data_IF_237055960155
#
_entry.id   IF_237055960155
#
_cell.length_a   1.000
_cell.length_b   1.000
_cell.length_c   1.000
_cell.angle_alpha   90.00
_cell.angle_beta   90.00
_cell.angle_gamma   90.00
#
_symmetry.space_group_name_H-M   'P 1'
#
loop_
_entity.id
_entity.type
_entity.pdbx_description
1 polymer ?
#
# COMPACT_ATOMS: atom_id res chain seq x y z
N UNK A 1 -15.13 7.25 29.16
CA UNK A 1 -14.23 6.46 29.57
C UNK A 1 -15.09 5.74 28.17
N UNK A 2 -14.33 5.20 27.41
CA UNK A 2 -14.75 4.59 26.05
C UNK A 2 -14.93 3.06 26.06
N UNK A 3 -15.76 2.33 26.99
CA UNK A 3 -15.56 1.12 27.01
C UNK A 3 -16.32 0.50 25.90
N UNK A 4 -16.24 -0.68 25.61
CA UNK A 4 -16.38 -1.60 24.49
C UNK A 4 -18.00 -1.80 24.83
N UNK A 5 -18.29 -2.09 23.67
CA UNK A 5 -19.79 -2.29 23.58
C UNK A 5 -19.65 -3.91 23.99
N UNK A 6 -21.30 -4.09 25.07
CA UNK A 6 -20.77 -5.77 25.38
C UNK A 6 -21.33 -6.50 24.35
N UNK A 7 -21.76 -6.60 23.20
CA UNK A 7 -21.72 -7.29 22.61
C UNK A 7 -20.36 -7.96 22.02
N UNK A 8 -19.16 -6.52 21.62
CA UNK A 8 -18.06 -6.90 21.06
C UNK A 8 -16.94 -7.76 22.43
N UNK A 9 -17.67 -7.81 23.77
CA UNK A 9 -17.12 -8.51 24.83
C UNK A 9 -17.34 -9.83 24.72
N UNK A 10 -18.76 -9.94 24.68
CA UNK A 10 -19.27 -11.49 24.42
C UNK A 10 -18.87 -12.12 23.00
N UNK A 11 -18.10 -11.35 21.86
CA UNK A 11 -17.58 -11.92 20.85
C UNK A 11 -16.33 -13.02 21.17
N UNK A 12 -15.67 -11.74 21.63
CA UNK A 12 -13.45 -11.63 22.25
C UNK A 12 -13.95 -12.89 23.35
N UNK A 13 -15.14 -12.77 24.04
CA UNK A 13 -15.12 -13.47 25.25
C UNK A 13 -15.51 -15.59 24.75
N UNK A 14 -15.72 -15.04 23.93
CA UNK A 14 -15.36 -16.64 22.55
C UNK A 14 -14.19 -16.98 22.20
N UNK A 15 -13.65 -16.25 21.98
CA UNK A 15 -12.40 -16.58 21.64
C UNK A 15 -11.61 -17.50 22.41
N UNK A 16 -10.72 -18.26 22.21
CA UNK A 16 -9.91 -19.22 23.08
C UNK A 16 -8.84 -18.28 23.39
N UNK A 17 -8.57 -18.28 24.75
CA UNK A 17 -7.41 -17.72 25.58
C UNK A 17 -6.53 -18.42 25.73
N UNK A 18 -5.39 -17.44 25.00
CA UNK A 18 -4.22 -18.58 25.17
C UNK A 18 -2.75 -17.84 25.72
N UNK A 19 -2.04 -18.36 27.10
CA UNK A 19 -0.82 -17.64 27.79
C UNK A 19 0.07 -17.31 26.44
N UNK A 20 -0.18 -16.70 25.89
CA UNK A 20 0.76 -15.66 25.09
C UNK A 20 0.76 -14.31 25.50
N UNK A 21 1.93 -13.40 25.21
CA UNK A 21 2.30 -12.09 25.62
C UNK A 21 2.43 -11.53 24.15
N UNK A 22 1.87 -10.69 24.14
CA UNK A 22 1.55 -9.95 22.66
C UNK A 22 2.13 -8.36 22.94
N UNK A 23 3.09 -8.30 21.83
CA UNK A 23 3.65 -6.82 22.14
C UNK A 23 2.65 -5.76 21.44
N UNK A 24 2.43 -4.67 21.28
CA UNK A 24 1.35 -3.74 20.93
C UNK A 24 2.13 -2.42 20.65
N UNK A 25 2.42 -1.38 19.65
CA UNK A 25 2.73 -0.33 19.66
C UNK A 25 2.02 0.39 18.75
N UNK A 26 2.57 2.02 18.87
CA UNK A 26 1.63 2.65 17.78
C UNK A 26 3.55 3.83 17.39
N UNK A 27 3.94 3.87 16.43
CA UNK A 27 4.96 4.34 16.02
C UNK A 27 4.91 4.90 14.72
N UNK A 28 5.89 6.16 14.62
CA UNK A 28 5.96 6.91 13.17
C UNK A 28 6.25 5.91 12.26
N UNK A 29 5.96 5.44 11.20
CA UNK A 29 6.72 4.93 9.92
C UNK A 29 7.25 6.28 9.28
N UNK A 30 8.78 5.27 8.91
CA UNK A 30 9.74 6.57 7.68
C UNK A 30 9.24 6.16 6.60
N UNK A 31 8.75 7.41 5.66
CA UNK A 31 7.91 8.05 4.26
C UNK A 31 8.89 6.50 3.56
N UNK A 32 10.06 6.14 3.67
CA UNK A 32 11.27 5.12 2.80
C UNK A 32 10.74 3.82 3.00
N UNK A 33 10.16 3.57 4.32
CA UNK A 33 9.98 2.00 4.57
C UNK A 33 8.50 1.29 4.38
N UNK A 34 7.88 2.08 3.64
CA UNK A 34 6.89 1.31 3.26
C UNK A 34 6.77 0.28 2.22
N UNK A 35 6.78 -1.03 2.11
CA UNK A 35 6.66 -1.94 1.67
C UNK A 35 5.83 -2.15 0.63
N UNK A 36 4.34 -1.68 0.19
CA UNK A 36 3.32 -1.70 -0.53
C UNK A 36 2.92 -0.17 -1.35
N UNK A 37 3.85 0.64 -0.98
CA UNK A 37 3.11 1.70 -1.73
C UNK A 37 4.80 2.50 -2.53
N UNK A 38 4.41 3.23 -3.74
CA UNK A 38 5.41 3.56 -4.15
C UNK A 38 6.39 4.96 -3.28
N UNK A 39 7.79 4.73 -3.98
CA UNK A 39 8.87 5.83 -2.82
C UNK A 39 8.32 6.96 -2.74
N UNK A 40 7.42 7.80 -3.92
CA UNK A 40 6.79 8.98 -3.66
C UNK A 40 5.63 9.47 -3.32
N UNK A 41 5.04 8.31 -2.73
CA UNK A 41 4.30 9.03 -1.84
C UNK A 41 4.59 9.14 -0.34
N UNK A 42 4.81 10.03 0.30
CA UNK A 42 5.26 10.42 1.71
C UNK A 42 3.91 9.48 2.56
N UNK A 43 3.92 9.04 2.35
CA UNK A 43 2.52 8.09 3.21
C UNK A 43 3.43 8.39 4.71
N UNK A 44 3.56 9.83 5.65
CA UNK A 44 3.52 10.05 6.78
C UNK A 44 2.69 9.40 7.87
N UNK A 45 2.19 8.09 7.71
CA UNK A 45 1.78 7.38 8.48
C UNK A 45 2.36 6.69 9.98
N UNK A 46 1.45 6.84 10.77
CA UNK A 46 1.44 6.11 12.30
C UNK A 46 0.80 4.58 12.15
N UNK A 47 2.37 3.58 12.37
CA UNK A 47 1.84 2.62 12.18
C UNK A 47 1.91 1.79 13.32
N UNK A 48 0.51 1.33 13.04
CA UNK A 48 -0.01 0.58 14.37
C UNK A 48 0.23 -0.99 14.16
N UNK A 49 0.65 -1.69 15.51
CA UNK A 49 1.23 -3.36 15.20
C UNK A 49 1.08 -4.19 16.37
N UNK A 50 0.50 -5.38 15.72
CA UNK A 50 0.21 -6.45 17.23
C UNK A 50 0.85 -7.41 16.59
N UNK A 51 1.98 -7.61 17.62
CA UNK A 51 2.71 -9.25 17.54
C UNK A 51 2.39 -9.87 18.63
N UNK A 52 2.13 -11.33 17.95
CA UNK A 52 2.42 -12.66 19.07
C UNK A 52 3.89 -12.84 19.49
N UNK A 53 4.06 -12.11 20.93
CA UNK A 53 5.36 -12.42 21.12
C UNK A 53 6.09 -14.19 21.29
N UNK A 54 4.90 -15.15 21.26
CA UNK A 54 5.06 -16.44 21.47
C UNK A 54 5.41 -17.31 20.59
N UNK A 55 4.85 -16.55 19.09
CA UNK A 55 4.93 -17.49 17.70
C UNK A 55 5.95 -15.95 17.06
N UNK A 56 6.01 -15.36 17.31
CA UNK A 56 7.03 -14.18 16.98
C UNK A 56 6.51 -13.48 15.58
N UNK A 57 4.79 -13.43 15.65
CA UNK A 57 3.97 -13.20 14.43
C UNK A 57 3.26 -12.23 14.19
N UNK A 58 3.34 -11.51 13.68
CA UNK A 58 2.53 -10.22 12.82
C UNK A 58 0.71 -10.41 13.37
N UNK A 59 -0.18 -10.01 14.05
CA UNK A 59 -1.67 -10.26 14.38
C UNK A 59 -2.35 -9.68 13.70
N UNK A 60 -1.47 -8.59 13.40
CA UNK A 60 -2.54 -7.33 12.38
C UNK A 60 -1.19 -5.82 12.66
N UNK A 61 -1.62 -5.72 11.29
CA UNK A 61 -0.71 -4.36 11.22
C UNK A 61 -1.79 -3.28 10.21
N UNK A 62 -1.86 -2.22 10.99
CA UNK A 62 -2.60 -1.36 10.18
C UNK A 62 -2.20 0.13 9.99
N UNK A 63 -1.69 1.31 9.01
CA UNK A 63 -1.19 2.20 8.62
C UNK A 63 -2.18 3.71 8.47
N UNK A 64 -1.99 4.04 9.49
CA UNK A 64 -3.08 5.61 9.74
C UNK A 64 -2.43 6.55 9.52
N UNK A 65 -2.88 7.95 9.45
CA UNK A 65 -2.38 9.24 9.67
C UNK A 65 -2.64 9.71 11.22
N UNK A 66 -1.47 10.53 11.45
CA UNK A 66 -0.91 10.49 12.84
C UNK A 66 -2.03 11.00 13.41
N UNK A 67 -2.58 11.70 13.33
CA UNK A 67 -3.97 12.69 13.28
C UNK A 67 -5.23 11.87 14.37
N UNK A 68 -5.27 10.33 13.67
CA UNK A 68 -6.15 9.59 14.04
C UNK A 68 -5.80 9.11 15.18
N UNK A 69 -7.15 8.92 15.99
CA UNK A 69 -7.20 9.18 17.74
C UNK A 69 -7.17 7.42 18.57
N UNK A 70 -6.56 7.37 19.60
CA UNK A 70 -5.84 6.27 20.22
C UNK A 70 -6.93 5.12 19.40
N UNK A 71 -8.39 5.15 19.71
CA UNK A 71 -9.48 4.31 19.27
C UNK A 71 -8.80 3.33 18.41
N UNK A 72 -7.84 3.54 17.18
CA UNK A 72 -7.21 3.02 16.17
C UNK A 72 -6.25 2.01 16.84
N UNK A 73 -5.51 1.89 18.02
CA UNK A 73 -5.25 0.61 18.76
C UNK A 73 -5.99 -0.10 19.10
N UNK A 74 -6.93 0.17 19.77
CA UNK A 74 -7.95 -1.02 20.08
C UNK A 74 -8.47 -1.62 18.57
N UNK A 75 -9.25 -0.69 17.70
CA UNK A 75 -9.80 -1.03 16.63
C UNK A 75 -8.65 -2.54 16.34
N UNK A 76 -7.36 -2.14 15.72
CA UNK A 76 -6.29 -3.08 15.47
C UNK A 76 -6.23 -4.31 16.16
N UNK A 77 -6.07 -4.13 17.40
CA UNK A 77 -5.91 -5.13 18.03
C UNK A 77 -7.60 -6.24 18.09
N UNK A 78 -8.43 -5.70 18.18
CA UNK A 78 -9.63 -6.74 18.05
C UNK A 78 -9.72 -7.10 16.27
N UNK A 79 -9.07 -6.31 15.39
CA UNK A 79 -8.73 -7.22 14.12
C UNK A 79 -7.65 -8.59 14.91
N UNK A 80 -6.81 -8.27 15.41
CA UNK A 80 -5.41 -9.01 15.47
C UNK A 80 -6.25 -10.07 16.46
N UNK A 81 -7.11 -10.33 16.76
CA UNK A 81 -8.01 -11.51 18.12
C UNK A 81 -8.58 -12.07 16.50
N UNK A 82 -9.77 -11.30 16.05
CA UNK A 82 -10.47 -11.67 15.18
C UNK A 82 -10.58 -12.25 13.62
N UNK A 83 -10.08 -11.49 13.39
CA UNK A 83 -9.40 -11.31 11.80
C UNK A 83 -8.12 -11.37 11.67
N UNK A 84 -6.64 -12.31 12.13
CA UNK A 84 -5.90 -12.38 11.99
C UNK A 84 -4.93 -12.20 10.38
N UNK A 85 -3.93 -11.33 10.19
CA UNK A 85 -3.13 -11.16 9.13
C UNK A 85 -2.65 -12.30 8.01
N UNK A 86 -2.36 -13.44 8.94
CA UNK A 86 -1.72 -14.77 8.44
C UNK A 86 -2.50 -15.80 8.95
N UNK A 87 -2.59 -17.02 8.29
CA UNK A 87 -3.30 -18.51 8.79
C UNK A 87 -3.22 -18.79 9.93
N UNK A 88 -3.31 -17.94 10.49
CA UNK A 88 -3.27 -17.83 12.53
C UNK A 88 -4.60 -17.67 13.03
N UNK A 89 -4.75 -18.22 13.92
CA UNK A 89 -5.94 -18.66 14.82
C UNK A 89 -6.82 -17.28 15.46
N UNK A 90 -7.49 -17.69 14.92
CA UNK A 90 -8.70 -16.10 16.06
C UNK A 90 -8.36 -16.67 17.67
N UNK A 91 -7.80 -16.10 18.00
CA UNK A 91 -7.72 -16.29 19.57
C UNK A 91 -7.49 -14.70 20.58
N UNK A 92 -7.26 -14.95 22.19
CA UNK A 92 -6.99 -14.05 23.01
C UNK A 92 -6.40 -13.68 23.53
N UNK A 93 -5.45 -12.82 23.53
CA UNK A 93 -4.40 -13.10 25.00
C UNK A 93 -4.11 -13.29 25.96
N UNK A 94 -3.18 -13.99 26.88
CA UNK A 94 -3.54 -13.18 28.35
C UNK A 94 -2.44 -12.44 28.73
N UNK A 95 -1.79 -11.44 28.38
CA UNK A 95 -0.96 -10.52 28.42
C UNK A 95 -0.88 -9.85 27.76
N UNK A 96 -0.84 -8.58 27.44
CA UNK A 96 -0.70 -7.40 26.54
C UNK A 96 0.56 -6.61 27.10
N UNK A 97 1.79 -6.35 26.18
CA UNK A 97 2.75 -5.52 26.74
C UNK A 97 2.99 -3.89 25.73
N UNK A 98 2.60 -2.97 25.99
CA UNK A 98 3.22 -1.67 25.07
C UNK A 98 4.07 -0.96 25.49
N UNK A 99 4.91 -0.14 25.11
CA UNK A 99 6.04 0.49 25.31
C UNK A 99 5.77 2.35 25.73
N UNK A 100 4.13 2.52 25.33
CA UNK A 100 3.46 4.04 25.59
C UNK A 100 2.58 3.88 27.12
N UNK A 101 3.06 4.39 28.18
CA UNK A 101 2.36 4.63 29.22
C UNK A 101 0.59 5.10 29.14
N UNK A 102 0.64 5.68 28.26
CA UNK A 102 -0.48 6.69 27.85
C UNK A 102 -1.60 5.44 27.51
N UNK A 103 -1.14 4.56 26.49
CA UNK A 103 -1.62 3.49 25.38
C UNK A 103 -2.13 2.67 26.66
N UNK A 104 -0.93 2.01 27.70
CA UNK A 104 -1.27 1.12 28.87
C UNK A 104 -2.62 1.61 29.38
N UNK A 105 -3.12 2.57 29.82
CA UNK A 105 -3.78 2.94 30.75
C UNK A 105 -4.83 3.37 30.02
N UNK A 106 -4.90 3.51 28.69
CA UNK A 106 -5.75 3.21 27.77
C UNK A 106 -6.76 2.30 27.49
N UNK A 107 -5.72 1.30 27.13
CA UNK A 107 -6.06 -0.06 27.08
C UNK A 107 -6.82 -0.70 28.37
N UNK A 108 -5.81 -0.54 29.53
CA UNK A 108 -6.41 -1.18 30.66
C UNK A 108 -8.14 -0.58 31.16
N UNK A 109 -8.84 0.42 30.95
CA UNK A 109 -9.54 1.04 30.80
C UNK A 109 -10.53 0.09 29.39
N UNK A 110 -10.22 0.28 28.53
CA UNK A 110 -11.26 -0.36 27.37
C UNK A 110 -11.09 -1.87 27.43
N UNK A 111 -10.31 -2.61 27.82
CA UNK A 111 -10.53 -4.27 27.85
C UNK A 111 -10.13 -4.99 29.31
N UNK A 112 -10.72 -3.94 30.30
CA UNK A 112 -11.16 -4.47 31.67
C UNK A 112 -11.78 -5.57 32.27
N UNK A 113 -13.16 -6.00 31.12
CA UNK A 113 -14.22 -7.30 31.41
C UNK A 113 -12.95 -8.23 30.27
N UNK A 114 -11.84 -8.27 30.01
CA UNK A 114 -11.28 -9.49 29.08
C UNK A 114 -10.48 -10.41 29.57
N UNK A 115 -10.42 -10.08 30.59
CA UNK A 115 -9.54 -10.92 31.54
C UNK A 115 -7.88 -11.07 30.90
N UNK A 116 -7.65 -9.82 30.37
CA UNK A 116 -5.96 -9.69 29.56
C UNK A 116 -5.32 -8.59 30.22
N UNK A 117 -3.97 -8.95 30.70
CA UNK A 117 -3.40 -8.25 31.62
C UNK A 117 -2.78 -7.29 30.54
N UNK A 118 -2.67 -6.37 31.16
CA UNK A 118 -1.90 -5.39 30.35
C UNK A 118 -0.78 -4.29 31.33
N UNK A 119 0.37 -4.44 30.40
CA UNK A 119 1.79 -4.15 31.60
C UNK A 119 2.47 -2.97 30.67
N UNK A 120 3.30 -1.77 31.02
CA UNK A 120 4.08 -0.70 30.59
C UNK A 120 5.47 -2.15 30.68
N UNK A 121 6.17 -1.84 29.16
CA UNK A 121 7.62 -1.96 28.88
C UNK A 121 8.22 -1.33 28.29
N UNK A 122 9.70 -0.84 28.84
CA UNK A 122 10.76 -0.08 28.30
C UNK A 122 10.56 -0.28 26.65
N UNK A 123 11.00 -1.55 26.40
CA UNK A 123 11.26 -1.80 25.39
C UNK A 123 10.55 -3.25 24.35
N UNK A 124 10.18 -3.22 23.17
CA UNK A 124 9.16 -4.28 22.34
C UNK A 124 10.52 -4.50 21.41
N UNK A 125 11.11 -5.53 22.11
CA UNK A 125 12.27 -6.45 21.12
C UNK A 125 11.78 -6.82 19.85
N UNK A 126 10.26 -7.80 19.23
CA UNK A 126 9.87 -8.01 18.61
C UNK A 126 9.58 -6.80 17.48
N UNK A 127 9.04 -6.31 18.50
CA UNK A 127 8.39 -4.77 16.86
C UNK A 127 9.38 -3.83 16.54
N UNK A 128 10.70 -4.27 17.53
CA UNK A 128 11.74 -3.12 17.62
C UNK A 128 12.54 -3.87 16.24
N UNK A 129 13.00 -5.79 15.80
CA UNK A 129 13.44 -6.44 15.18
C UNK A 129 12.61 -5.99 13.94
N UNK A 130 11.41 -6.27 13.64
CA UNK A 130 10.62 -6.02 13.01
C UNK A 130 10.56 -4.53 12.12
N UNK A 131 10.68 -3.41 12.62
CA UNK A 131 11.33 -2.28 12.17
C UNK A 131 12.35 -1.39 11.49
N UNK A 132 13.29 -2.33 12.10
CA UNK A 132 15.10 -2.67 11.81
C UNK A 132 15.25 -3.18 10.29
N UNK A 133 14.09 -4.05 10.28
CA UNK A 133 14.56 -5.36 9.01
C UNK A 133 13.93 -4.33 7.96
N UNK A 134 12.57 -3.99 8.49
CA UNK A 134 11.86 -2.72 7.53
C UNK A 134 12.66 -1.79 6.92
N UNK A 135 13.84 -1.26 7.86
CA UNK A 135 14.33 -0.16 7.61
C UNK A 135 15.63 -0.63 6.62
N UNK A 136 16.20 -1.37 6.91
CA UNK A 136 17.10 -2.24 6.30
C UNK A 136 16.71 -2.47 4.67
N UNK A 137 15.22 -3.18 4.64
CA UNK A 137 15.07 -3.18 3.48
C UNK A 137 15.41 -2.10 2.34
N UNK A 138 14.37 -0.93 2.99
CA UNK A 138 14.32 0.68 2.63
C UNK A 138 15.79 1.28 2.09
N UNK A 139 16.48 1.11 2.77
CA UNK A 139 17.57 1.86 2.69
C UNK A 139 18.77 1.10 1.38
N UNK A 140 18.36 -0.36 1.37
CA UNK A 140 18.95 -1.33 0.20
C UNK A 140 17.91 -1.31 -0.83
N UNK A 141 17.00 -0.74 -0.97
CA UNK A 141 16.13 -0.94 -2.41
C UNK A 141 16.82 0.05 -3.59
N UNK A 142 17.17 -0.75 -4.40
CA UNK A 142 17.41 0.26 -5.65
C UNK A 142 16.69 1.22 -6.13
N UNK A 143 17.07 2.28 -6.39
CA UNK A 143 15.75 3.14 -6.83
C UNK A 143 15.79 2.81 -8.40
N UNK A 144 13.80 2.80 -8.77
CA UNK A 144 12.86 2.83 -9.11
C UNK A 144 13.94 2.85 -10.73
N UNK A 145 14.52 3.76 -10.98
CA UNK A 145 14.78 3.90 -12.21
C UNK A 145 16.51 4.18 -12.04
N UNK A 146 17.59 3.80 -12.50
CA UNK A 146 19.01 4.32 -12.79
C UNK A 146 19.01 5.57 -12.91
N UNK A 147 19.70 6.42 -11.68
CA UNK A 147 20.06 8.10 -12.05
C UNK A 147 20.93 8.48 -13.00
N UNK A 148 21.45 7.62 -13.65
CA UNK A 148 21.47 8.42 -15.16
C UNK A 148 20.79 8.70 -16.31
N UNK A 149 19.54 7.89 -16.30
CA UNK A 149 18.39 8.18 -16.91
C UNK A 149 17.09 8.74 -16.31
N UNK A 150 17.15 8.70 -15.11
CA UNK A 150 16.26 9.28 -14.48
C UNK A 150 15.76 10.69 -15.26
N UNK A 151 16.38 11.47 -14.98
CA UNK A 151 16.13 12.92 -15.89
C UNK A 151 15.86 12.83 -17.39
N UNK A 152 16.04 11.89 -17.69
CA UNK A 152 15.62 12.08 -19.61
C UNK A 152 14.47 11.06 -19.79
N UNK A 153 13.85 10.30 -18.65
CA UNK A 153 13.15 9.32 -18.51
C UNK A 153 11.79 9.78 -18.63
N UNK A 154 12.16 10.73 -17.19
CA UNK A 154 11.12 12.00 -16.55
C UNK A 154 10.70 12.58 -17.94
N UNK A 155 11.42 13.60 -18.60
CA UNK A 155 10.98 14.12 -19.48
C UNK A 155 10.57 13.72 -20.85
N UNK A 156 10.98 12.46 -21.06
CA UNK A 156 10.63 11.76 -21.96
C UNK A 156 8.34 11.51 -21.64
N UNK A 157 8.51 10.71 -20.33
CA UNK A 157 7.08 10.63 -19.88
C UNK A 157 6.45 11.71 -19.77
N UNK A 158 6.94 13.27 -19.89
CA UNK A 158 5.76 14.22 -19.62
C UNK A 158 5.93 14.77 -20.94
N UNK A 159 6.55 14.65 -22.22
CA UNK A 159 6.59 14.98 -23.09
C UNK A 159 5.55 13.77 -24.17
N UNK A 160 5.38 12.28 -23.52
CA UNK A 160 3.91 11.87 -23.82
C UNK A 160 3.02 12.07 -23.07
N UNK A 161 2.82 12.90 -22.70
CA UNK A 161 1.54 13.18 -21.78
C UNK A 161 1.25 14.20 -22.63
N UNK A 162 1.91 15.15 -22.96
CA UNK A 162 1.60 16.70 -23.36
C UNK A 162 1.12 16.09 -25.24
N UNK A 163 1.83 14.99 -25.70
CA UNK A 163 1.58 14.40 -26.88
C UNK A 163 0.27 13.69 -27.18
N UNK A 164 -0.45 13.72 -25.60
CA UNK A 164 -1.62 12.92 -25.69
C UNK A 164 -1.98 11.78 -26.48
N UNK A 165 -1.56 10.84 -26.59
CA UNK A 165 -1.37 10.03 -27.94
C UNK A 165 -2.89 9.16 -27.68
N UNK A 166 -3.65 9.22 -26.54
CA UNK A 166 -4.77 8.44 -25.83
C UNK A 166 -6.12 9.18 -27.03
N UNK A 167 -5.55 10.26 -26.97
CA UNK A 167 -6.70 10.79 -27.67
C UNK A 167 -7.01 10.13 -29.11
N UNK A 168 -5.86 9.87 -29.51
CA UNK A 168 -6.04 9.39 -31.17
C UNK A 168 -5.96 7.70 -31.63
N UNK A 169 -5.08 7.21 -30.43
CA UNK A 169 -4.98 5.45 -30.89
C UNK A 169 -6.45 5.22 -29.52
N UNK A 170 -6.66 3.95 -30.07
CA UNK A 170 -7.57 3.37 -29.02
C UNK A 170 -6.62 2.30 -28.83
N UNK A 171 -6.98 1.69 -27.52
CA UNK A 171 -5.93 0.65 -26.42
C UNK A 171 -6.10 -0.45 -27.35
N UNK A 172 -6.68 -0.90 -28.83
CA UNK A 172 -6.66 -1.65 -29.80
C UNK A 172 -6.11 -2.03 -30.86
N UNK A 173 -5.31 -0.61 -30.83
CA UNK A 173 -4.54 -0.18 -32.11
C UNK A 173 -3.02 -0.31 -31.43
N UNK A 174 -2.76 -1.20 -32.05
CA UNK A 174 -0.86 -1.33 -31.54
C UNK A 174 0.07 -1.16 -32.19
N UNK A 175 1.14 -0.29 -32.47
CA UNK A 175 1.93 0.27 -32.95
C UNK A 175 3.64 -0.99 -32.48
N UNK A 176 3.91 -1.13 -33.92
CA UNK A 176 5.57 -2.34 -33.79
C UNK A 176 6.33 -1.13 -33.74
N UNK A 177 8.07 -1.25 -32.99
CA UNK A 177 9.13 -0.10 -33.57
C UNK A 177 9.82 -1.63 -33.50
N UNK A 178 10.55 -1.18 -34.56
CA UNK A 178 11.54 -1.97 -34.95
C UNK A 178 13.26 -1.09 -34.27
N UNK A 179 13.52 -1.48 -33.20
CA UNK A 179 14.88 -0.92 -32.90
C UNK A 179 15.95 -1.61 -32.91
N UNK A 180 16.06 -2.89 -33.09
CA UNK A 180 17.11 -3.88 -33.40
C UNK A 180 18.94 -3.36 -32.98
N UNK A 181 18.10 -2.79 -31.19
CA UNK A 181 19.54 -2.97 -30.44
C UNK A 181 19.41 -3.62 -29.27
N UNK A 182 19.98 -3.82 -27.98
CA UNK A 182 19.69 -4.32 -26.71
C UNK A 182 18.93 -4.81 -26.28
N UNK A 183 19.61 -6.05 -27.17
CA UNK A 183 18.69 -7.46 -27.51
C UNK A 183 17.28 -7.37 -27.54
N UNK A 184 16.89 -6.38 -28.25
CA UNK A 184 14.88 -5.71 -27.87
C UNK A 184 14.92 -5.64 -30.05
N UNK A 185 14.58 -6.61 -30.75
CA UNK A 185 14.45 -6.48 -32.22
C UNK A 185 13.47 -5.47 -32.47
N UNK A 186 12.02 -6.01 -31.90
CA UNK A 186 10.66 -5.38 -31.87
C UNK A 186 9.98 -4.73 -30.83
N UNK A 187 8.87 -3.60 -30.63
CA UNK A 187 8.57 -3.05 -29.65
C UNK A 187 7.07 -3.31 -29.85
N UNK A 188 6.17 -3.60 -29.05
CA UNK A 188 4.79 -3.43 -29.40
C UNK A 188 4.15 -2.73 -28.52
N UNK A 189 3.50 -1.36 -28.85
CA UNK A 189 3.15 -0.29 -27.85
C UNK A 189 1.79 -0.08 -28.07
N UNK A 190 1.17 0.49 -26.91
CA UNK A 190 -0.43 0.24 -26.83
C UNK A 190 -0.50 1.59 -25.43
N UNK A 191 -1.42 2.08 -26.18
CA UNK A 191 -1.86 3.39 -25.26
C UNK A 191 -3.19 2.98 -24.30
N UNK A 192 -2.95 3.54 -23.15
CA UNK A 192 -4.27 3.66 -22.28
C UNK A 192 -4.52 5.59 -21.96
N UNK A 193 -6.11 5.38 -22.02
CA UNK A 193 -6.57 6.50 -21.88
C UNK A 193 -7.70 6.72 -21.86
N UNK A 194 -8.06 6.32 -23.67
CA UNK A 194 -9.33 6.55 -24.06
C UNK A 194 -11.04 6.23 -23.67
N UNK A 195 -10.76 5.63 -22.03
CA UNK A 195 -12.40 5.89 -21.73
C UNK A 195 -12.17 6.23 -20.23
N UNK A 196 -10.92 7.15 -20.31
CA UNK A 196 -10.84 8.18 -19.23
C UNK A 196 -10.56 8.16 -18.20
N UNK A 197 -10.35 6.55 -17.34
CA UNK A 197 -9.97 5.98 -15.90
C UNK A 197 -8.54 6.11 -15.96
N UNK A 198 -7.48 5.62 -16.87
CA UNK A 198 -6.40 5.25 -16.50
C UNK A 198 -5.56 5.77 -17.83
N UNK A 199 -4.17 6.77 -17.60
CA UNK A 199 -3.57 7.19 -18.91
C UNK A 199 -2.74 6.30 -18.67
N UNK A 200 -1.77 6.27 -19.62
CA UNK A 200 -0.53 5.74 -19.84
C UNK A 200 0.18 4.70 -21.17
N UNK A 201 1.29 4.41 -21.45
CA UNK A 201 1.91 3.67 -22.02
C UNK A 201 2.22 2.57 -22.05
N UNK A 202 2.21 0.98 -22.56
CA UNK A 202 2.67 0.03 -21.94
C UNK A 202 3.27 -0.54 -23.59
N UNK A 203 4.62 -1.46 -23.27
CA UNK A 203 6.01 -1.28 -24.23
C UNK A 203 5.94 -2.83 -23.81
N UNK A 204 5.84 -3.81 -24.56
CA UNK A 204 5.47 -5.15 -24.34
C UNK A 204 6.85 -5.44 -25.91
N UNK A 205 8.03 -6.01 -24.85
CA UNK A 205 9.42 -6.45 -25.99
C UNK A 205 8.76 -7.83 -26.87
N UNK A 206 7.93 -8.65 -26.55
CA UNK A 206 7.36 -9.56 -27.86
C UNK A 206 6.13 -9.76 -27.89
N UNK A 207 5.62 -10.05 -28.94
CA UNK A 207 4.37 -10.63 -29.65
C UNK A 207 3.35 -11.31 -28.63
N UNK A 208 4.35 -12.18 -28.06
CA UNK A 208 3.82 -13.35 -27.28
C UNK A 208 3.42 -12.41 -26.05
N UNK A 209 4.38 -11.54 -25.68
CA UNK A 209 4.15 -10.77 -24.05
C UNK A 209 2.77 -10.12 -24.35
N UNK A 210 1.93 -9.52 -25.59
CA UNK A 210 0.95 -8.63 -25.97
C UNK A 210 -0.06 -9.54 -26.18
N UNK A 211 0.05 -10.99 -26.76
CA UNK A 211 -1.03 -12.06 -26.64
C UNK A 211 -1.52 -12.52 -25.58
N UNK A 212 -0.31 -12.72 -24.75
CA UNK A 212 -0.54 -13.25 -23.14
C UNK A 212 -1.65 -12.44 -22.11
N UNK A 213 -0.76 -10.88 -22.50
CA UNK A 213 -1.41 -9.86 -21.79
C UNK A 213 -3.15 -9.61 -22.08
N UNK A 214 -3.42 -9.79 -23.18
CA UNK A 214 -4.63 -9.37 -23.57
C UNK A 214 -5.95 -10.98 -23.72
N UNK A 215 -4.71 -12.05 -23.78
CA UNK A 215 -5.95 -13.12 -23.33
C UNK A 215 -6.35 -13.05 -21.74
N UNK A 216 -5.38 -12.69 -20.75
CA UNK A 216 -5.79 -12.09 -19.54
C UNK A 216 -7.10 -11.55 -19.04
N UNK A 217 -6.70 -10.25 -20.02
CA UNK A 217 -7.51 -9.10 -19.74
C UNK A 217 -9.41 -9.38 -20.18
N UNK A 218 -8.63 -10.34 -21.40
CA UNK A 218 -9.99 -10.69 -21.51
C UNK A 218 -10.90 -11.84 -20.65
N UNK A 219 -10.11 -12.10 -19.73
CA UNK A 219 -10.42 -13.49 -18.47
C UNK A 219 -10.68 -12.70 -17.39
N UNK A 220 -10.05 -12.13 -16.79
CA UNK A 220 -9.83 -11.82 -15.78
C UNK A 220 -10.78 -9.71 -15.48
N UNK A 221 -11.30 -9.62 -14.60
CA UNK A 221 -12.72 -8.29 -14.93
C UNK A 221 -12.31 -6.77 -13.95
N UNK A 222 -10.95 -7.54 -12.47
CA UNK A 222 -10.57 -6.55 -11.57
C UNK A 222 -9.23 -6.02 -11.76
N UNK A 223 -9.02 -5.04 -11.73
CA UNK A 223 -7.65 -4.05 -12.08
C UNK A 223 -6.41 -4.54 -11.12
N UNK A 224 -6.57 -5.12 -9.50
CA UNK A 224 -6.08 -5.43 -8.47
C UNK A 224 -5.48 -6.85 -9.40
N UNK A 225 -5.85 -7.66 -10.42
CA UNK A 225 -5.54 -9.25 -11.27
C UNK A 225 -3.94 -8.47 -12.60
N UNK A 226 -4.61 -6.74 -12.54
CA UNK A 226 -4.13 -6.17 -14.09
C UNK A 226 -2.25 -5.80 -13.36
N UNK A 227 -1.92 -5.52 -12.02
CA UNK A 227 -0.78 -5.19 -11.63
C UNK A 227 -0.04 -6.53 -11.52
N UNK A 228 -0.69 -7.78 -10.69
CA UNK A 228 -0.35 -8.91 -10.67
C UNK A 228 -0.05 -9.91 -11.94
N UNK A 229 -0.75 -9.15 -12.97
CA UNK A 229 -0.27 -9.92 -14.51
C UNK A 229 0.54 -8.94 -14.99
N UNK A 230 0.97 -7.49 -14.60
CA UNK A 230 2.14 -7.10 -15.17
C UNK A 230 3.50 -7.63 -14.52
N UNK A 231 3.27 -7.64 -13.19
CA UNK A 231 4.35 -8.11 -12.51
C UNK A 231 5.45 -9.45 -13.09
N UNK A 232 4.11 -10.58 -13.68
CA UNK A 232 4.21 -11.41 -14.17
C UNK A 232 4.75 -11.73 -15.68
N UNK A 233 5.00 -10.17 -15.93
CA UNK A 233 5.12 -10.28 -17.85
C UNK A 233 6.35 -9.41 -18.16
N UNK A 234 7.12 -9.92 -19.04
CA UNK A 234 8.14 -8.94 -19.72
C UNK A 234 7.51 -7.48 -20.31
N UNK A 235 7.30 -6.62 -19.87
CA UNK A 235 6.25 -5.51 -20.25
C UNK A 235 7.22 -4.72 -19.36
N UNK A 236 7.40 -3.60 -20.05
CA UNK A 236 7.66 -1.72 -19.94
C UNK A 236 6.12 -1.36 -19.63
N UNK A 237 6.58 -0.28 -18.85
CA UNK A 237 5.36 1.08 -18.73
C UNK A 237 5.59 2.13 -18.24
N UNK A 238 4.84 3.28 -18.95
CA UNK A 238 4.92 4.61 -18.37
C UNK A 238 3.30 4.48 -18.12
N UNK A 239 3.30 5.08 -16.66
CA UNK A 239 1.44 5.53 -16.54
C UNK A 239 1.48 6.77 -15.44
N UNK A 240 0.61 7.33 -15.42
CA UNK A 240 0.34 8.64 -14.76
C UNK A 240 -0.89 8.37 -13.91
N UNK A 241 -0.50 8.79 -12.71
CA UNK A 241 -1.61 9.47 -11.89
C UNK A 241 -1.81 10.85 -11.23
N UNK A 242 -2.79 11.00 -10.44
CA UNK A 242 -3.00 12.74 -9.86
C UNK A 242 -2.01 13.18 -9.55
N UNK A 243 -1.35 13.95 -9.14
CA UNK A 243 -0.40 14.32 -8.09
C UNK A 243 -1.11 14.76 -6.92
N UNK A 244 -1.02 13.75 -5.59
CA UNK A 244 -1.83 14.37 -4.45
C UNK A 244 -1.37 15.44 -3.54
N UNK A 245 -0.30 16.11 -3.63
CA UNK A 245 0.71 16.68 -3.20
C UNK A 245 0.10 18.49 -2.96
N UNK A 246 -1.30 18.84 -3.91
CA UNK A 246 -1.49 20.12 -4.54
C UNK A 246 -2.89 20.00 -3.62
N UNK A 247 -3.67 19.35 -3.34
CA UNK A 247 -4.59 18.86 -1.95
C UNK A 247 -4.09 20.14 -1.31
N UNK A 248 -4.13 21.54 -1.19
CA UNK A 248 -4.74 22.25 -0.61
C UNK A 248 -5.87 21.34 0.65
N UNK A 249 -5.47 21.70 2.06
CA UNK A 249 -6.12 20.72 2.92
C UNK A 249 -7.37 21.77 3.78
N UNK A 250 -8.32 22.04 2.35
CA UNK A 250 -9.65 23.35 2.91
C UNK A 250 -10.35 22.86 1.24
N UNK A 251 -11.19 22.03 1.43
CA UNK A 251 -12.63 22.01 1.06
C UNK A 251 -13.36 20.25 1.81
N UNK A 252 -13.93 20.64 2.46
CA UNK A 252 -14.99 19.85 2.93
C UNK A 252 -15.96 19.03 1.66
N UNK A 253 -16.69 17.56 2.31
CA UNK A 253 -17.44 16.96 1.64
C UNK A 253 -18.12 18.16 0.97
N UNK A 254 -18.88 17.40 -0.47
CA UNK A 254 -19.80 17.58 -1.29
C UNK A 254 -19.67 18.09 -2.55
N UNK A 255 -19.28 17.76 -3.59
CA UNK A 255 -19.51 18.40 -5.08
C UNK A 255 -18.07 18.80 -6.30
N UNK A 256 -17.75 17.40 -6.32
CA UNK A 256 -16.97 17.62 -7.65
C UNK A 256 -17.39 16.52 -8.48
N UNK A 257 -17.97 17.09 -9.46
CA UNK A 257 -17.69 15.44 -10.71
C UNK A 257 -16.45 15.19 -10.79
N UNK A 258 -16.22 13.99 -11.45
CA UNK A 258 -14.85 13.12 -11.67
C UNK A 258 -14.33 13.48 -11.87
N UNK A 259 -12.96 14.32 -11.68
CA UNK A 259 -12.10 15.12 -12.18
C UNK A 259 -11.23 14.01 -13.51
N UNK A 260 -11.87 14.24 -14.70
CA UNK A 260 -11.15 13.79 -15.42
C UNK A 260 -9.85 14.06 -15.59
N UNK A 261 -9.01 12.77 -15.36
CA UNK A 261 -7.06 12.77 -15.07
C UNK A 261 -6.52 13.82 -16.37
N UNK A 262 -7.15 13.13 -17.75
CA UNK A 262 -6.27 13.27 -19.03
C UNK A 262 -6.63 14.80 -19.31
N UNK A 263 -7.71 16.06 -18.61
CA UNK A 263 -7.44 17.41 -18.28
C UNK A 263 -6.62 18.37 -17.51
N UNK A 264 -5.45 16.99 -16.88
CA UNK A 264 -4.95 18.01 -15.85
C UNK A 264 -3.89 17.99 -16.62
N UNK A 265 -3.07 19.46 -16.68
CA UNK A 265 -1.78 19.92 -16.94
C UNK A 265 -0.28 19.21 -16.22
N UNK A 266 0.44 18.87 -16.78
CA UNK A 266 1.94 17.99 -16.60
C UNK A 266 2.25 18.36 -14.84
N UNK A 267 2.05 19.29 -14.43
CA UNK A 267 2.37 19.80 -13.32
C UNK A 267 1.58 18.98 -11.98
N UNK A 268 0.65 18.66 -12.63
CA UNK A 268 -0.59 17.83 -11.42
C UNK A 268 -0.87 16.66 -12.05
N UNK A 269 0.17 16.09 -12.55
CA UNK A 269 0.15 14.24 -12.98
C UNK A 269 1.72 14.09 -12.33
N UNK A 270 2.09 12.68 -12.21
CA UNK A 270 3.14 11.74 -12.54
C UNK A 270 3.06 10.70 -12.95
N UNK A 271 4.55 10.46 -13.55
CA UNK A 271 4.84 9.70 -13.89
C UNK A 271 5.46 8.27 -13.44
N UNK A 272 4.35 7.26 -13.66
CA UNK A 272 5.64 5.73 -12.46
C UNK A 272 5.57 5.10 -13.67
N UNK A 273 6.62 4.36 -13.64
CA UNK A 273 7.64 3.66 -14.43
C UNK A 273 7.89 2.05 -13.57
N UNK A 274 7.38 1.14 -14.49
CA UNK A 274 7.71 -0.55 -14.47
C UNK A 274 8.38 -1.38 -15.28
#
# INVERSE_FOLDING_TARGET
MAALNPSTIRRLQKLQQVPSVWEGDRRPMAPDSSPTIDPDEETKGDCVIWVDGSQGMVRAMDMVSPDTGPEVIVRTLLKAMEHPQSPAPAVRPQKIVVKDREIQFFLRGVLQDLGITIDYVPDLPLIDEIFRGLHEVAENRPPNLPPEYAESLLEKAYQIWDDSPWEILGEHQIISIELNEWDLKELFVCTLGKLGMDYGVLFYRSLDSLKRFRQRVVSDRSFEDLEEAFLGQDCLFVTYERNKDDEDEDDDDDDYGEIVIGNLPASEIKANFG
#
